data_IF_195214938143
#
_entry.id   IF_195214938143
#
_cell.length_a   1.000
_cell.length_b   1.000
_cell.length_c   1.000
_cell.angle_alpha   90.00
_cell.angle_beta   90.00
_cell.angle_gamma   90.00
#
_symmetry.space_group_name_H-M   'P 1'
#
loop_
_entity.id
_entity.type
_entity.pdbx_description
1 polymer ?
#
# COMPACT_ATOMS: atom_id res chain seq x y z
N UNK A 1 39.05 -46.32 -25.61
CA UNK A 1 38.09 -45.39 -26.08
C UNK A 1 37.03 -45.93 -26.80
N UNK A 2 35.59 -45.71 -25.85
CA UNK A 2 34.63 -45.25 -26.21
C UNK A 2 34.09 -44.11 -25.50
N UNK A 3 33.73 -43.04 -26.15
CA UNK A 3 33.43 -42.00 -25.90
C UNK A 3 32.01 -41.86 -25.69
N UNK A 4 31.28 -41.92 -24.28
CA UNK A 4 29.73 -41.80 -24.78
C UNK A 4 29.80 -40.42 -23.69
N UNK A 5 29.50 -39.38 -24.89
CA UNK A 5 29.10 -38.42 -24.67
C UNK A 5 27.30 -38.16 -23.87
N UNK A 6 27.27 -38.39 -22.44
CA UNK A 6 26.08 -38.16 -21.82
C UNK A 6 25.54 -36.39 -22.13
N UNK A 7 25.36 -35.84 -23.06
CA UNK A 7 24.56 -34.42 -23.32
C UNK A 7 24.06 -33.91 -22.09
N UNK A 8 24.03 -33.43 -21.21
CA UNK A 8 23.63 -32.94 -20.16
C UNK A 8 22.43 -31.92 -20.76
N UNK A 9 21.26 -32.08 -20.35
CA UNK A 9 19.97 -31.34 -20.50
C UNK A 9 19.87 -30.41 -19.50
N UNK A 10 20.85 -29.70 -19.85
CA UNK A 10 20.64 -28.26 -18.36
C UNK A 10 19.30 -28.04 -19.10
N UNK A 11 18.11 -28.40 -18.62
CA UNK A 11 16.70 -27.44 -18.27
C UNK A 11 16.55 -26.75 -17.48
N UNK A 12 16.95 -25.18 -18.34
CA UNK A 12 17.16 -23.85 -17.71
C UNK A 12 15.13 -23.62 -17.97
N UNK A 13 14.66 -24.27 -17.27
CA UNK A 13 13.35 -23.48 -17.39
C UNK A 13 13.38 -22.03 -16.53
N UNK A 14 12.92 -20.68 -17.76
CA UNK A 14 12.70 -19.83 -17.52
C UNK A 14 11.14 -19.94 -17.45
N UNK A 15 10.54 -19.66 -15.87
CA UNK A 15 9.69 -19.48 -15.48
C UNK A 15 9.30 -18.04 -16.09
N UNK A 16 8.96 -18.00 -16.78
CA UNK A 16 8.02 -16.59 -17.35
C UNK A 16 7.60 -15.86 -15.80
N UNK A 17 8.01 -15.06 -14.99
CA UNK A 17 7.50 -14.36 -13.99
C UNK A 17 6.32 -13.75 -14.73
N UNK A 18 5.21 -14.32 -14.96
CA UNK A 18 3.84 -13.13 -15.57
C UNK A 18 3.56 -12.72 -14.34
N UNK A 19 4.27 -11.64 -14.07
CA UNK A 19 3.70 -10.80 -13.07
C UNK A 19 2.66 -10.47 -13.46
N UNK A 20 1.24 -10.68 -13.46
CA UNK A 20 0.32 -9.95 -14.02
C UNK A 20 -0.03 -8.17 -12.94
N UNK A 21 -0.28 -7.82 -13.89
CA UNK A 21 -0.76 -6.10 -13.49
C UNK A 21 -1.68 -6.26 -12.55
N UNK A 22 -1.77 -6.67 -11.05
CA UNK A 22 -2.92 -7.01 -10.55
C UNK A 22 -3.84 -5.54 -10.85
N UNK A 23 -4.88 -5.38 -11.22
CA UNK A 23 -5.88 -4.08 -10.93
C UNK A 23 -6.09 -3.75 -9.39
N UNK A 24 -5.81 -2.11 -9.57
CA UNK A 24 -5.89 -1.62 -8.60
C UNK A 24 -6.95 -1.70 -7.60
N UNK A 25 -7.35 -2.44 -6.95
CA UNK A 25 -8.83 -2.50 -6.49
C UNK A 25 -9.31 -1.62 -5.26
N UNK A 26 -10.73 -1.28 -5.71
CA UNK A 26 -11.38 -0.16 -4.74
C UNK A 26 -11.04 1.43 -4.63
N UNK A 27 -10.74 1.93 -5.89
CA UNK A 27 -10.69 3.09 -6.34
C UNK A 27 -10.16 4.27 -5.06
N UNK A 28 -10.37 5.53 -5.26
CA UNK A 28 -10.14 6.53 -4.39
C UNK A 28 -11.35 6.52 -3.35
N UNK A 29 -11.05 6.45 -2.14
CA UNK A 29 -11.59 6.44 -0.57
C UNK A 29 -11.58 7.41 -0.08
N UNK A 30 -12.77 7.81 -0.09
CA UNK A 30 -13.42 9.25 0.58
C UNK A 30 -13.48 9.24 2.36
N UNK A 31 -13.04 9.81 3.82
CA UNK A 31 -13.44 9.88 4.60
C UNK A 31 -14.12 11.32 4.87
N UNK A 32 -14.70 11.20 5.24
CA UNK A 32 -15.80 12.51 6.05
C UNK A 32 -16.11 12.79 7.83
N UNK A 33 -14.47 13.38 8.11
CA UNK A 33 -14.61 13.40 9.56
C UNK A 33 -15.47 14.71 9.52
N UNK A 34 -15.91 14.47 11.03
CA UNK A 34 -17.36 15.86 11.86
C UNK A 34 -15.71 17.09 12.15
N UNK A 35 -15.66 17.90 11.30
CA UNK A 35 -15.86 19.14 11.77
C UNK A 35 -14.36 19.85 11.09
N UNK A 36 -13.70 18.52 9.53
CA UNK A 36 -12.94 18.66 9.42
C UNK A 36 -13.11 18.56 7.69
N UNK A 37 -12.10 18.92 6.83
CA UNK A 37 -12.07 18.88 5.44
C UNK A 37 -12.44 17.60 5.12
N UNK A 38 -12.89 17.15 3.88
CA UNK A 38 -12.69 15.41 3.16
C UNK A 38 -11.20 15.23 3.22
N UNK A 39 -11.13 13.96 3.49
CA UNK A 39 -10.17 13.44 2.99
C UNK A 39 -10.04 12.57 2.03
N UNK A 40 -9.49 12.28 0.91
CA UNK A 40 -9.27 11.23 -0.28
C UNK A 40 -8.44 10.41 -0.35
N UNK A 41 -8.44 9.11 0.15
CA UNK A 41 -7.00 8.29 0.14
C UNK A 41 -7.55 7.56 -1.67
N UNK A 42 -6.17 7.57 -2.24
CA UNK A 42 -5.53 7.90 -3.43
C UNK A 42 -5.22 6.29 -3.70
N UNK A 43 -5.83 5.14 -4.13
CA UNK A 43 -4.83 3.92 -4.08
C UNK A 43 -3.53 3.63 -5.34
N UNK A 44 -4.11 4.64 -6.20
CA UNK A 44 -2.86 4.98 -7.34
C UNK A 44 -2.01 5.31 -6.64
N UNK A 45 -1.96 6.35 -6.34
CA UNK A 45 -0.69 7.16 -5.65
C UNK A 45 -0.14 6.15 -4.68
N UNK A 46 -0.89 5.27 -3.59
CA UNK A 46 0.14 4.45 -3.04
C UNK A 46 0.61 2.86 -3.27
N UNK A 47 -0.32 2.90 -4.15
CA UNK A 47 0.01 1.50 -5.02
C UNK A 47 0.87 1.36 -6.41
N UNK A 48 0.37 2.27 -7.23
CA UNK A 48 1.39 2.51 -8.34
C UNK A 48 2.41 3.69 -8.24
N UNK A 49 2.25 4.63 -7.76
CA UNK A 49 3.55 5.90 -7.48
C UNK A 49 4.14 5.49 -6.58
N UNK A 50 3.98 5.07 -5.21
CA UNK A 50 4.46 4.65 -4.52
C UNK A 50 5.06 3.16 -4.00
N UNK A 51 4.73 2.22 -4.88
CA UNK A 51 4.82 0.91 -5.26
C UNK A 51 4.67 -0.13 -3.70
N UNK A 52 3.57 0.42 -3.15
CA UNK A 52 3.34 -0.51 -2.08
C UNK A 52 2.34 -1.35 -2.66
N UNK A 53 2.77 -2.31 -2.18
CA UNK A 53 1.75 -3.81 -1.98
C UNK A 53 1.08 -3.48 -1.39
N UNK A 54 -0.53 -4.65 -2.07
CA UNK A 54 -1.56 -4.53 -1.05
C UNK A 54 -1.73 -5.14 0.12
N UNK A 55 -0.59 -5.75 0.22
CA UNK A 55 -0.63 -6.69 1.70
C UNK A 55 0.11 -5.67 2.64
N UNK A 56 1.25 -4.84 2.04
CA UNK A 56 1.57 -3.44 2.54
C UNK A 56 0.49 -2.67 3.66
N UNK A 57 -0.79 -2.91 3.35
CA UNK A 57 -2.14 -2.27 4.07
C UNK A 57 -2.93 -3.05 4.40
N UNK A 58 -3.52 -3.86 3.59
CA UNK A 58 -4.28 -5.13 3.73
C UNK A 58 -3.67 -6.30 4.51
N UNK A 59 -4.45 -6.90 5.40
CA UNK A 59 -5.13 -6.79 6.19
C UNK A 59 -4.78 -5.63 7.68
N UNK A 60 -4.11 -5.93 7.29
CA UNK A 60 -2.70 -5.12 8.60
C UNK A 60 -3.28 -3.85 9.22
N UNK A 61 -2.98 -2.72 8.38
CA UNK A 61 -3.33 -1.24 8.75
C UNK A 61 -5.03 -1.29 8.57
N UNK A 62 -5.74 -1.93 7.16
CA UNK A 62 -6.90 -1.84 7.41
C UNK A 62 -7.59 -3.08 6.78
N UNK A 63 -8.92 -2.99 6.78
CA UNK A 63 -9.49 -4.44 6.26
C UNK A 63 -10.21 -3.92 4.44
N UNK A 64 -10.29 -4.73 3.93
CA UNK A 64 -11.53 -4.31 2.30
C UNK A 64 -12.61 -3.95 2.58
N UNK A 65 -12.84 -4.03 3.72
CA UNK A 65 -14.69 -3.52 4.00
C UNK A 65 -14.69 -1.99 4.38
N UNK A 66 -15.09 -1.22 4.02
CA UNK A 66 -15.54 -0.12 4.71
C UNK A 66 -16.22 -0.05 5.60
N UNK A 67 -15.74 0.79 6.56
CA UNK A 67 -16.21 1.15 7.84
C UNK A 67 -16.29 -0.35 8.90
N UNK A 68 -15.25 -0.62 8.60
CA UNK A 68 -14.84 -1.74 9.65
C UNK A 68 -13.92 -1.37 10.88
N UNK A 69 -13.71 -0.27 10.97
CA UNK A 69 -13.21 0.90 11.93
C UNK A 69 -13.40 2.07 12.22
N UNK A 70 -13.21 2.28 13.01
CA UNK A 70 -13.58 3.72 14.08
C UNK A 70 -12.09 4.38 13.80
N UNK A 71 -11.82 4.92 12.86
CA UNK A 71 -10.37 5.92 12.66
C UNK A 71 -10.98 7.39 13.35
N UNK A 72 -10.22 7.96 14.07
CA UNK A 72 -9.68 9.43 14.15
C UNK A 72 -8.03 9.83 14.52
N UNK A 73 -8.29 10.80 14.49
CA UNK A 73 -7.07 11.67 14.73
C UNK A 73 -6.47 11.19 15.96
N UNK A 74 -6.85 10.54 16.67
CA UNK A 74 -5.61 10.50 18.43
C UNK A 74 -5.45 8.74 17.77
N UNK A 75 -6.14 8.05 16.99
CA UNK A 75 -5.35 6.73 16.36
C UNK A 75 -4.28 6.98 15.39
N UNK A 76 -4.65 8.14 14.53
CA UNK A 76 -3.51 8.19 13.27
C UNK A 76 -2.55 8.83 14.11
N UNK A 77 -2.15 9.76 15.41
CA UNK A 77 -1.12 10.20 16.35
C UNK A 77 -0.95 9.65 16.58
N UNK A 78 -1.00 8.16 17.46
CA UNK A 78 -0.50 7.33 17.78
C UNK A 78 0.10 6.18 16.93
N UNK A 79 0.16 6.17 15.42
CA UNK A 79 0.78 5.51 14.70
C UNK A 79 -0.08 4.02 14.02
N UNK A 80 -1.51 4.17 14.49
CA UNK A 80 -2.71 3.73 13.41
C UNK A 80 -3.05 4.30 12.43
N UNK A 81 -3.62 3.05 11.65
CA UNK A 81 -4.26 3.42 10.30
C UNK A 81 -3.53 4.51 9.45
N UNK A 82 -2.98 5.68 9.26
CA UNK A 82 -2.36 6.66 7.98
C UNK A 82 -1.21 6.95 8.82
N UNK A 83 -0.99 7.03 9.94
CA UNK A 83 -0.22 6.96 10.89
C UNK A 83 0.94 6.25 11.02
N UNK A 84 0.41 4.68 10.75
CA UNK A 84 1.47 3.61 10.44
C UNK A 84 2.42 4.12 10.07
N UNK A 85 2.54 5.01 8.78
CA UNK A 85 3.42 5.16 7.26
C UNK A 85 3.87 6.36 7.52
N UNK A 86 2.81 7.91 7.64
CA UNK A 86 2.35 9.19 8.11
C UNK A 86 3.01 9.41 8.94
N UNK A 87 4.13 8.82 9.67
CA UNK A 87 4.82 9.35 10.97
C UNK A 87 5.89 10.02 11.13
N UNK A 88 6.55 10.38 9.76
CA UNK A 88 7.73 11.54 9.93
C UNK A 88 9.10 10.80 9.16
N UNK A 89 8.96 9.60 9.07
CA UNK A 89 10.23 8.70 8.76
C UNK A 89 9.92 7.89 7.58
N UNK A 90 9.16 7.44 7.64
CA UNK A 90 8.31 7.01 6.07
C UNK A 90 7.77 7.86 5.06
N UNK A 91 7.22 8.78 5.55
CA UNK A 91 6.05 9.94 4.74
C UNK A 91 6.37 10.80 5.45
N UNK A 92 5.74 11.81 4.75
CA UNK A 92 5.37 12.84 5.59
C UNK A 92 4.24 12.76 6.86
N UNK A 93 5.12 13.23 8.15
CA UNK A 93 4.50 12.87 9.49
C UNK A 93 2.53 13.94 9.85
N UNK A 94 1.87 13.35 10.27
CA UNK A 94 0.51 13.64 10.67
C UNK A 94 0.74 14.32 11.50
N UNK A 95 1.61 14.67 12.79
CA UNK A 95 1.82 15.46 14.02
C UNK A 95 2.56 16.94 12.88
N UNK A 96 2.64 16.63 12.21
CA UNK A 96 3.07 18.27 11.57
C UNK A 96 1.91 19.75 10.91
N UNK A 97 1.53 20.67 11.57
CA UNK A 97 0.13 21.24 11.06
C UNK A 97 0.37 21.82 9.40
N UNK A 98 1.61 22.02 8.96
CA UNK A 98 1.29 21.94 7.34
C UNK A 98 1.48 20.94 6.67
N UNK A 99 1.21 19.74 7.02
CA UNK A 99 0.97 18.72 6.41
C UNK A 99 -0.66 18.65 6.51
N UNK A 100 -1.46 19.13 7.20
CA UNK A 100 -3.15 18.44 7.54
C UNK A 100 -3.65 19.24 5.94
N UNK A 101 -3.05 20.22 5.03
CA UNK A 101 -3.85 20.02 4.04
C UNK A 101 -3.04 19.74 3.27
N UNK A 102 -2.34 18.33 3.32
CA UNK A 102 -2.28 17.34 2.72
C UNK A 102 -2.90 16.08 2.31
N UNK A 103 -4.18 16.00 3.38
CA UNK A 103 -5.08 15.36 3.18
C UNK A 103 -6.57 15.59 3.22
N UNK A 104 -6.16 16.80 4.10
CA UNK A 104 -7.47 17.39 4.29
C UNK A 104 -8.09 18.24 3.28
N UNK A 105 -8.63 18.32 2.29
CA UNK A 105 -9.29 19.40 0.94
C UNK A 105 -10.77 18.69 0.65
#
# INVERSE_FOLDING_TARGET
>A
MKRNLATGLLFLVLLPAAGGAQSIGGGDVTFKPKGAEPVVFSHELHVTSRGLKCTGCHYHVFQMTKGSYKMDMTKITKGDFCGKCHNGERSFGVLDEQNCVKCHK
#
